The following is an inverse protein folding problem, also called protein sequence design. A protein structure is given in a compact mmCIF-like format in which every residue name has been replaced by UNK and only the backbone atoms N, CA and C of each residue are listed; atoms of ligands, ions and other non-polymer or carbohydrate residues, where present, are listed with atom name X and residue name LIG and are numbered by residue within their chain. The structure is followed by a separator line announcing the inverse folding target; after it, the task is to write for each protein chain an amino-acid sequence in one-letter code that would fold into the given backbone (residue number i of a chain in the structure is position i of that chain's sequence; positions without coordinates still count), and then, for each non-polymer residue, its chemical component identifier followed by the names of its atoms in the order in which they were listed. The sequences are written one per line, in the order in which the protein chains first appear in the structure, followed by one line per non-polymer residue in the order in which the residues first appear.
data_IF_413548270538
#
_entry.id   IF_413548270538
#
_cell.length_a   1.000
_cell.length_b   1.000
_cell.length_c   1.000
_cell.angle_alpha   90.00
_cell.angle_beta   90.00
_cell.angle_gamma   90.00
#
_symmetry.space_group_name_H-M   'P 1'
#
loop_
_entity.id
_entity.type
_entity.pdbx_description
1 polymer ?
#
# COMPACT_ATOMS: atom_id res chain seq x y z
N UNK A 1 -8.27 -1.97 50.08
CA UNK A 1 -8.97 -0.93 50.01
C UNK A 1 -8.65 0.24 51.20
N UNK A 2 -8.67 1.79 50.83
CA UNK A 2 -8.91 2.71 51.43
C UNK A 2 -9.57 2.22 52.82
N UNK A 3 -9.33 2.82 54.10
CA UNK A 3 -10.36 3.09 55.10
C UNK A 3 -10.12 1.59 56.01
N UNK A 4 -10.82 1.72 57.40
CA UNK A 4 -10.61 0.31 58.29
C UNK A 4 -11.97 0.16 58.47
N UNK A 5 -12.55 -1.37 58.69
CA UNK A 5 -13.45 -1.92 59.10
C UNK A 5 -13.75 -2.34 60.39
N UNK A 6 -14.66 -2.86 61.16
CA UNK A 6 -14.77 -3.10 62.42
C UNK A 6 -15.60 -2.25 63.53
N UNK A 7 -15.96 -2.21 64.99
CA UNK A 7 -16.58 -1.64 65.97
C UNK A 7 -15.45 -0.97 66.20
N UNK A 8 -14.16 -1.15 66.37
CA UNK A 8 -13.11 -0.03 66.95
C UNK A 8 -12.75 1.08 65.68
N UNK A 9 -13.40 0.74 64.36
CA UNK A 9 -12.56 2.18 63.44
C UNK A 9 -13.45 2.85 63.85
N UNK A 10 -12.65 4.55 63.69
CA UNK A 10 -13.25 5.71 63.25
C UNK A 10 -14.28 5.90 62.67
N UNK A 11 -14.81 6.97 62.52
CA UNK A 11 -16.19 7.19 61.63
C UNK A 11 -15.57 7.38 60.17
N UNK A 12 -14.55 8.32 60.03
CA UNK A 12 -13.85 8.68 58.41
C UNK A 12 -13.10 7.30 58.24
N UNK A 13 -12.69 6.49 58.74
CA UNK A 13 -12.06 5.49 58.40
C UNK A 13 -13.30 4.28 57.69
N UNK A 14 -14.29 4.49 58.60
CA UNK A 14 -16.13 3.50 57.67
C UNK A 14 -16.35 4.63 56.50
N UNK A 15 -16.19 5.51 56.26
CA UNK A 15 -16.72 6.30 55.62
C UNK A 15 -15.66 5.77 54.11
N UNK A 16 -14.11 6.12 54.01
CA UNK A 16 -13.52 6.02 53.32
C UNK A 16 -13.73 4.77 52.78
N UNK A 17 -13.87 3.71 53.72
CA UNK A 17 -14.49 2.12 53.43
C UNK A 17 -15.31 1.73 52.07
N UNK A 18 -16.30 2.56 52.85
CA UNK A 18 -17.45 2.66 51.42
C UNK A 18 -17.01 3.35 50.69
N UNK A 19 -16.82 4.65 50.18
CA UNK A 19 -16.35 5.14 49.26
C UNK A 19 -15.81 3.66 48.03
N UNK A 20 -14.62 3.54 48.71
CA UNK A 20 -13.95 2.57 48.19
C UNK A 20 -14.62 1.09 47.36
N UNK A 21 -15.37 0.89 48.20
CA UNK A 21 -15.58 -0.07 47.93
C UNK A 21 -17.14 -0.04 46.88
N UNK A 22 -18.01 1.12 46.84
CA UNK A 22 -18.66 2.04 45.73
C UNK A 22 -17.96 2.29 44.50
N UNK A 23 -16.68 2.32 44.60
CA UNK A 23 -15.78 2.70 43.66
C UNK A 23 -15.26 1.75 42.64
N UNK A 24 -15.14 0.73 43.47
CA UNK A 24 -14.52 -0.49 43.19
C UNK A 24 -15.00 -1.20 41.84
N UNK A 25 -16.41 -1.72 41.61
CA UNK A 25 -16.92 -2.11 40.78
C UNK A 25 -16.96 -1.01 39.21
N UNK A 26 -16.42 0.11 39.34
CA UNK A 26 -16.06 0.94 38.23
C UNK A 26 -14.85 0.53 38.00
N UNK A 27 -14.02 0.97 38.60
CA UNK A 27 -12.41 0.59 38.59
C UNK A 27 -12.22 -0.56 38.24
N UNK A 28 -12.69 -1.82 38.78
CA UNK A 28 -13.16 -3.09 37.59
C UNK A 28 -12.77 -3.26 36.58
N UNK A 29 -14.23 -2.10 35.86
CA UNK A 29 -14.51 -2.20 34.37
C UNK A 29 -13.42 -1.48 33.74
N UNK A 30 -13.09 0.07 34.50
CA UNK A 30 -12.25 0.84 33.53
C UNK A 30 -10.64 -0.21 33.19
N UNK A 31 -10.12 -0.97 34.62
CA UNK A 31 -9.26 -2.05 34.21
C UNK A 31 -9.49 -2.44 33.05
N UNK A 32 -10.77 -3.52 32.96
CA UNK A 32 -10.88 -4.05 31.92
C UNK A 32 -10.83 -4.24 30.60
N UNK A 33 -11.85 -2.36 30.60
CA UNK A 33 -11.64 -1.71 29.46
C UNK A 33 -10.28 -1.48 28.85
N UNK A 34 -9.53 -1.29 29.29
CA UNK A 34 -7.82 -0.63 29.74
C UNK A 34 -7.12 -1.66 29.00
N UNK A 35 -7.44 -2.54 29.66
CA UNK A 35 -6.40 -3.98 28.83
C UNK A 35 -7.54 -4.79 27.76
N UNK A 36 -8.81 -4.38 27.37
CA UNK A 36 -8.84 -4.95 26.03
C UNK A 36 -8.69 -3.92 25.06
N UNK A 37 -8.49 -2.43 25.08
CA UNK A 37 -8.18 -1.64 24.33
C UNK A 37 -6.79 -1.64 24.27
N UNK A 38 -5.67 -1.69 25.25
CA UNK A 38 -4.41 -2.20 25.27
C UNK A 38 -3.79 -3.51 23.86
N UNK A 39 -4.76 -4.57 24.03
CA UNK A 39 -4.37 -5.68 23.53
C UNK A 39 -5.04 -5.62 22.00
N UNK A 40 -5.84 -4.59 21.83
CA UNK A 40 -6.23 -4.23 20.50
C UNK A 40 -5.38 -3.14 19.28
N UNK A 41 -5.03 -2.19 20.32
CA UNK A 41 -3.33 -1.49 20.28
C UNK A 41 -2.45 -2.61 19.46
N UNK A 42 -2.17 -2.78 20.82
CA UNK A 42 -0.84 -3.84 20.71
C UNK A 42 -1.06 -4.73 18.91
N UNK A 43 -2.14 -5.33 18.59
CA UNK A 43 -2.40 -6.58 17.48
C UNK A 43 -2.56 -5.67 16.87
N UNK A 44 -3.30 -4.08 16.10
CA UNK A 44 -2.19 -3.21 15.06
C UNK A 44 -1.68 -2.73 14.89
N UNK A 45 -0.65 -2.60 15.99
CA UNK A 45 1.07 -2.89 15.62
C UNK A 45 1.43 -3.32 15.21
N UNK A 46 1.38 -4.66 15.62
CA UNK A 46 2.00 -6.00 15.78
C UNK A 46 1.89 -6.21 13.74
N UNK A 47 0.43 -6.05 13.70
CA UNK A 47 -0.05 -6.39 12.66
C UNK A 47 0.81 -5.30 11.01
N UNK A 48 0.75 -4.25 11.40
CA UNK A 48 1.29 -3.18 11.06
C UNK A 48 2.94 -3.45 10.72
N UNK A 49 3.59 -3.91 12.12
CA UNK A 49 4.79 -4.26 11.44
C UNK A 49 5.24 -5.40 10.92
N UNK A 50 4.08 -6.47 11.17
CA UNK A 50 4.39 -7.94 10.06
C UNK A 50 3.78 -7.17 8.81
N UNK A 51 3.09 -6.30 7.78
CA UNK A 51 2.87 -5.77 6.71
C UNK A 51 3.91 -5.31 6.38
N UNK A 52 4.73 -4.45 7.09
CA UNK A 52 6.09 -3.43 6.64
C UNK A 52 7.26 -4.43 6.69
N UNK A 53 7.35 -5.65 7.58
CA UNK A 53 8.41 -6.19 7.13
C UNK A 53 7.99 -7.51 6.24
N UNK A 54 6.64 -7.54 5.88
CA UNK A 54 6.34 -8.42 4.33
C UNK A 54 6.71 -7.85 3.50
N UNK A 55 6.52 -6.65 3.46
CA UNK A 55 6.96 -5.65 2.08
C UNK A 55 8.31 -5.43 1.80
N UNK A 56 9.14 -5.20 3.09
CA UNK A 56 10.53 -5.05 2.61
C UNK A 56 11.51 -6.09 1.93
N UNK A 57 10.34 -7.52 3.11
CA UNK A 57 11.39 -8.52 2.24
C UNK A 57 11.02 -9.30 0.97
N UNK A 58 10.17 -8.10 0.15
CA UNK A 58 10.09 -8.33 -1.27
C UNK A 58 11.17 -8.26 -2.13
N UNK A 59 11.98 -8.88 -2.65
CA UNK A 59 13.09 -8.73 -3.53
C UNK A 59 12.17 -8.36 -4.87
N UNK A 60 13.01 -7.42 -5.48
CA UNK A 60 12.61 -6.70 -6.60
C UNK A 60 13.37 -7.20 -7.87
N UNK A 61 13.12 -8.08 -8.85
CA UNK A 61 13.60 -8.94 -10.06
C UNK A 61 14.51 -7.88 -10.49
N UNK A 62 16.36 -7.97 -10.81
CA UNK A 62 16.93 -7.33 -11.52
C UNK A 62 16.44 -7.55 -12.92
N UNK A 63 16.03 -6.28 -13.84
CA UNK A 63 15.19 -6.23 -15.11
C UNK A 63 16.93 -6.77 -15.99
N UNK A 64 16.73 -7.48 -16.78
CA UNK A 64 17.40 -7.44 -18.23
C UNK A 64 18.23 -6.32 -18.79
N UNK A 65 19.05 -6.27 -19.13
CA UNK A 65 19.99 -5.16 -20.25
C UNK A 65 18.30 -4.67 -21.41
N UNK A 66 17.69 -5.58 -22.31
CA UNK A 66 16.66 -5.38 -23.10
C UNK A 66 15.06 -5.09 -22.65
N UNK A 67 14.95 -5.13 -21.17
CA UNK A 67 14.05 -4.85 -20.22
C UNK A 67 14.24 -3.43 -19.97
N UNK A 68 15.41 -3.14 -19.63
CA UNK A 68 15.63 -1.59 -19.18
C UNK A 68 15.42 -0.66 -20.29
N UNK A 69 15.62 -0.97 -21.83
CA UNK A 69 16.04 -0.46 -22.63
C UNK A 69 14.52 -0.07 -23.58
N UNK A 70 13.79 -0.77 -23.23
CA UNK A 70 12.28 -1.15 -23.94
C UNK A 70 11.53 -0.38 -22.98
N UNK A 71 11.81 -0.43 -21.31
CA UNK A 71 11.06 0.27 -20.39
C UNK A 71 11.75 2.47 -20.70
N UNK A 72 12.76 2.46 -21.26
CA UNK A 72 13.52 4.17 -21.60
C UNK A 72 12.69 4.19 -23.18
N UNK A 73 12.26 3.49 -23.72
CA UNK A 73 11.68 4.09 -24.63
C UNK A 73 10.20 4.31 -24.52
N UNK A 74 9.57 3.84 -23.83
CA UNK A 74 8.37 3.63 -22.84
C UNK A 74 8.29 5.17 -22.48
N UNK A 75 9.71 5.39 -21.57
CA UNK A 75 9.34 6.50 -20.68
C UNK A 75 9.55 7.65 -22.24
N UNK A 76 10.23 7.30 -22.46
CA UNK A 76 10.31 8.32 -24.04
C UNK A 76 9.29 8.84 -24.36
N UNK A 77 8.38 7.74 -24.91
CA UNK A 77 7.33 7.72 -25.74
C UNK A 77 6.26 8.35 -25.14
N UNK A 78 6.19 8.12 -23.44
CA UNK A 78 5.26 8.78 -22.38
C UNK A 78 5.41 10.51 -22.04
N UNK A 79 6.53 10.70 -22.52
CA UNK A 79 7.05 12.05 -22.38
C UNK A 79 6.82 12.68 -23.11
N UNK A 80 6.80 12.36 -24.41
CA UNK A 80 6.13 12.75 -26.04
C UNK A 80 4.97 12.60 -25.81
N UNK A 81 3.89 12.15 -25.05
CA UNK A 81 2.40 12.12 -25.39
C UNK A 81 2.18 10.78 -26.29
N UNK A 82 3.29 9.80 -26.66
CA UNK A 82 2.75 9.21 -27.53
C UNK A 82 2.90 7.57 -26.97
N UNK A 83 1.20 7.77 -26.53
CA UNK A 83 0.73 6.42 -25.55
C UNK A 83 0.56 5.01 -26.81
N UNK A 84 -0.02 5.09 -28.16
CA UNK A 84 0.22 3.88 -29.03
C UNK A 84 1.77 3.38 -28.77
N UNK A 85 2.85 4.38 -29.09
CA UNK A 85 3.98 3.88 -29.70
C UNK A 85 4.78 3.45 -28.17
N UNK A 86 4.32 3.83 -27.00
CA UNK A 86 4.61 3.62 -25.66
C UNK A 86 4.19 1.50 -25.81
N UNK A 87 3.27 1.64 -25.91
CA UNK A 87 2.22 -0.04 -26.04
C UNK A 87 3.27 -0.46 -26.70
N UNK A 88 3.04 0.02 -28.15
CA UNK A 88 3.55 -1.15 -29.22
C UNK A 88 5.38 -1.44 -28.57
N UNK A 89 5.96 -0.72 -28.08
CA UNK A 89 7.39 -0.91 -27.54
C UNK A 89 7.41 -2.31 -26.41
N UNK A 90 6.56 -2.09 -25.59
CA UNK A 90 6.14 -2.99 -24.16
C UNK A 90 5.63 -4.67 -25.02
N UNK A 91 4.96 -4.58 -26.21
CA UNK A 91 4.52 -6.05 -26.43
C UNK A 91 5.74 -6.19 -27.63
N UNK A 92 6.55 -5.66 -28.00
CA UNK A 92 7.61 -6.22 -29.24
C UNK A 92 8.75 -7.16 -28.82
N UNK A 93 8.34 -7.44 -27.59
CA UNK A 93 9.00 -8.93 -27.12
C UNK A 93 8.26 -9.35 -26.23
N UNK A 94 7.76 -10.87 -25.72
CA UNK A 94 6.99 -11.55 -25.28
C UNK A 94 7.47 -12.00 -24.00
N UNK A 95 9.07 -12.14 -24.20
CA UNK A 95 9.89 -12.59 -22.90
C UNK A 95 10.27 -11.11 -21.93
N UNK A 96 10.32 -10.13 -22.93
CA UNK A 96 10.38 -8.70 -22.39
C UNK A 96 9.31 -8.05 -21.52
N UNK A 97 8.07 -8.28 -22.22
CA UNK A 97 6.57 -8.55 -21.46
C UNK A 97 6.47 -9.01 -20.28
N UNK A 98 6.89 -10.01 -20.19
CA UNK A 98 6.54 -11.53 -18.78
C UNK A 98 7.50 -10.75 -17.85
N UNK A 99 8.91 -10.18 -17.97
CA UNK A 99 9.85 -10.03 -17.43
C UNK A 99 8.93 -8.27 -16.53
N UNK A 100 8.95 -7.54 -17.55
CA UNK A 100 8.66 -6.34 -17.03
C UNK A 100 7.05 -6.60 -16.38
N UNK A 101 6.13 -7.31 -16.57
CA UNK A 101 5.11 -7.59 -15.98
C UNK A 101 5.15 -8.30 -14.62
N UNK A 102 6.36 -9.71 -14.18
CA UNK A 102 6.63 -9.54 -12.89
C UNK A 102 7.29 -8.60 -12.19
N UNK A 103 7.97 -7.80 -12.62
CA UNK A 103 9.04 -6.83 -11.99
C UNK A 103 7.67 -5.66 -11.33
N UNK A 104 6.85 -5.28 -12.40
CA UNK A 104 5.60 -4.27 -11.53
C UNK A 104 4.88 -4.96 -10.93
N UNK A 105 4.92 -6.09 -10.74
CA UNK A 105 3.87 -6.87 -9.58
C UNK A 105 4.71 -7.00 -8.57
N UNK A 106 6.04 -7.32 -8.73
CA UNK A 106 7.14 -7.00 -7.35
C UNK A 106 6.94 -5.47 -6.62
N UNK A 107 6.73 -4.62 -7.36
CA UNK A 107 6.75 -3.14 -6.84
C UNK A 107 5.43 -2.82 -6.35
N UNK A 108 4.28 -3.30 -7.18
CA UNK A 108 2.66 -3.29 -6.45
C UNK A 108 2.90 -3.75 -5.10
N UNK A 109 3.92 -4.60 -4.89
CA UNK A 109 3.46 -5.81 -3.73
C UNK A 109 4.25 -5.37 -2.47
N UNK A 110 5.54 -4.34 -3.23
CA UNK A 110 5.86 -3.65 -2.05
C UNK A 110 5.66 -2.05 -1.53
N UNK A 111 5.62 -1.22 -3.03
CA UNK A 111 4.90 -0.09 -2.81
C UNK A 111 3.63 0.40 -3.20
N UNK A 112 2.55 -0.70 -3.59
CA UNK A 112 1.53 -0.59 -3.74
C UNK A 112 1.19 0.21 -5.08
N UNK A 113 -0.05 -0.58 -5.65
CA UNK A 113 -0.32 -0.67 -7.15
C UNK A 113 -0.01 0.66 -7.73
N UNK A 114 -0.82 1.91 -7.25
CA UNK A 114 -0.93 3.35 -7.75
C UNK A 114 0.76 4.38 -7.11
N UNK A 115 1.12 4.26 -6.25
CA UNK A 115 1.86 4.94 -5.11
C UNK A 115 3.12 5.88 -5.85
N UNK A 116 3.75 4.90 -7.45
CA UNK A 116 4.76 6.03 -8.20
C UNK A 116 3.85 6.66 -9.05
N UNK A 117 2.56 6.39 -9.26
CA UNK A 117 1.78 6.96 -10.34
C UNK A 117 1.68 8.61 -9.75
N UNK A 118 1.65 8.98 -8.84
CA UNK A 118 1.48 10.00 -7.62
C UNK A 118 2.09 10.99 -8.54
N UNK A 119 1.51 12.47 -8.37
CA UNK A 119 2.83 13.80 -9.19
C UNK A 119 3.61 13.83 -7.75
N UNK A 120 3.54 13.54 -6.68
CA UNK A 120 4.55 13.32 -5.53
C UNK A 120 5.33 12.59 -5.68
N UNK A 121 5.56 11.48 -6.50
CA UNK A 121 6.31 10.73 -6.89
C UNK A 121 7.16 10.64 -8.33
N UNK A 122 7.05 11.88 -8.83
CA UNK A 122 7.61 12.02 -10.17
C UNK A 122 9.61 11.78 -9.70
N UNK A 123 9.97 12.88 -8.67
CA UNK A 123 11.41 12.89 -8.46
C UNK A 123 11.32 11.73 -7.03
N UNK A 124 13.22 11.07 -6.81
CA UNK A 124 12.89 10.73 -6.11
C UNK A 124 13.50 11.17 -4.82
N UNK A 125 12.60 12.16 -4.41
CA UNK A 125 12.59 12.73 -3.79
C UNK A 125 10.55 12.81 -2.87
N UNK A 126 11.07 14.09 -1.24
CA UNK A 126 10.17 14.26 -1.07
C UNK A 126 8.84 12.87 -0.41
N UNK A 127 8.06 13.14 0.42
CA UNK A 127 7.43 12.18 1.83
C UNK A 127 7.14 10.75 0.69
N UNK A 128 7.01 10.65 -0.21
CA UNK A 128 6.56 8.92 -1.09
C UNK A 128 7.68 8.02 -0.94
N UNK A 129 9.20 8.94 -1.67
CA UNK A 129 10.37 8.16 -1.59
C UNK A 129 11.10 7.92 0.17
N UNK A 130 10.64 8.75 0.46
CA UNK A 130 11.18 8.66 2.11
C UNK A 130 10.61 7.57 2.72
N UNK A 131 9.48 7.72 2.26
CA UNK A 131 8.89 6.33 3.32
C UNK A 131 9.21 4.95 2.38
N UNK A 132 9.24 4.94 1.05
CA UNK A 132 9.82 3.84 0.39
C UNK A 132 11.32 3.50 0.43
N UNK A 133 12.09 4.44 0.88
CA UNK A 133 13.12 4.58 1.72
C UNK A 133 13.78 4.17 3.12
N UNK A 134 11.93 3.92 3.66
CA UNK A 134 12.62 3.83 5.28
C UNK A 134 12.98 2.52 5.70
N UNK A 135 14.12 2.60 6.57
CA UNK A 135 15.14 1.61 6.78
C UNK A 135 15.91 0.80 5.79
N UNK A 136 16.49 1.39 5.09
CA UNK A 136 17.63 1.49 3.70
C UNK A 136 18.65 1.98 4.37
N UNK A 137 19.93 1.13 4.09
CA UNK A 137 21.66 2.23 4.06
C UNK A 137 21.11 3.21 3.27
N UNK A 138 22.39 3.98 3.37
CA UNK A 138 22.70 5.32 2.08
C UNK A 138 22.68 4.80 1.33
N UNK A 139 23.78 3.14 0.75
CA UNK A 139 23.93 3.03 -0.37
C UNK A 139 22.50 2.17 -1.14
N UNK A 140 21.78 1.25 -0.53
CA UNK A 140 20.50 0.87 -1.07
C UNK A 140 19.57 2.18 -1.45
N UNK A 141 19.30 3.18 -0.87
CA UNK A 141 18.63 4.49 -0.84
C UNK A 141 18.50 5.41 -2.14
N UNK A 142 20.92 5.40 -2.13
CA UNK A 142 21.11 5.20 -3.60
C UNK A 142 20.11 4.67 -4.82
N UNK A 143 20.47 3.56 -4.42
CA UNK A 143 20.18 2.29 -5.73
C UNK A 143 19.19 2.31 -6.17
N UNK A 144 18.07 2.67 -4.81
CA UNK A 144 16.79 3.16 -5.12
C UNK A 144 15.92 4.29 -5.95
N UNK A 145 16.95 5.44 -5.38
CA UNK A 145 16.64 6.97 -6.36
C UNK A 145 17.18 6.45 -7.66
N UNK A 146 18.04 5.41 -8.16
CA UNK A 146 18.75 5.55 -9.43
C UNK A 146 17.50 4.71 -10.39
N UNK A 147 17.34 3.77 -9.56
CA UNK A 147 15.94 2.68 -9.71
C UNK A 147 14.66 3.25 -9.91
N UNK A 148 14.30 4.21 -9.43
CA UNK A 148 13.09 4.94 -9.17
C UNK A 148 12.49 5.59 -10.99
N UNK A 149 12.64 6.12 -11.40
CA UNK A 149 12.72 6.41 -13.06
C UNK A 149 11.94 5.09 -13.79
N UNK A 150 12.65 4.07 -13.55
CA UNK A 150 12.34 2.86 -13.91
C UNK A 150 10.90 2.09 -13.38
N UNK A 151 10.69 1.98 -12.69
CA UNK A 151 10.30 1.77 -11.47
C UNK A 151 8.68 2.51 -12.20
N UNK A 152 8.98 3.91 -12.16
CA UNK A 152 7.52 4.74 -12.48
C UNK A 152 7.42 4.37 -13.58
N UNK A 153 8.10 4.20 -14.58
CA UNK A 153 7.85 4.12 -15.90
C UNK A 153 7.02 2.34 -16.40
N UNK A 154 7.34 1.68 -15.26
CA UNK A 154 7.12 0.35 -15.50
C UNK A 154 5.40 0.25 -14.90
N UNK A 155 4.67 0.94 -13.74
CA UNK A 155 3.63 1.69 -13.09
C UNK A 155 3.24 1.99 -13.97
N UNK A 156 3.48 3.13 -14.88
CA UNK A 156 2.83 3.74 -15.86
C UNK A 156 2.42 3.17 -16.72
N UNK A 157 3.29 2.34 -17.98
CA UNK A 157 2.93 1.37 -18.53
C UNK A 157 1.59 0.68 -18.52
N UNK A 158 1.66 -0.01 -17.35
CA UNK A 158 0.75 -1.09 -16.75
C UNK A 158 -0.46 -0.53 -16.44
N UNK A 159 -0.62 0.94 -16.10
CA UNK A 159 -1.67 1.37 -16.24
C UNK A 159 -2.67 1.99 -17.47
N UNK A 160 -1.23 2.36 -18.32
CA UNK A 160 -1.78 2.75 -19.45
C UNK A 160 -2.73 1.01 -20.05
N UNK A 161 -1.61 0.20 -19.83
CA UNK A 161 -2.47 -1.52 -20.70
C UNK A 161 -3.89 -1.35 -20.09
N UNK A 162 -4.03 -1.76 -18.79
CA UNK A 162 -5.32 -1.84 -18.07
C UNK A 162 -6.56 -0.94 -18.55
N UNK A 163 -6.06 0.63 -18.84
CA UNK A 163 -6.54 1.19 -19.42
C UNK A 163 -7.23 1.41 -20.77
N UNK A 164 -6.11 0.82 -21.68
CA UNK A 164 -6.74 0.44 -23.02
C UNK A 164 -7.11 -0.93 -23.08
N UNK A 165 -7.09 -2.00 -22.56
CA UNK A 165 -7.68 -2.59 -22.17
C UNK A 165 -9.75 -2.73 -21.94
N UNK A 166 -9.80 -1.76 -20.76
CA UNK A 166 -10.96 -1.78 -20.49
C UNK A 166 -11.60 -0.65 -22.00
N UNK A 167 -11.40 0.09 -22.30
CA UNK A 167 -11.79 0.78 -23.45
C UNK A 167 -11.98 0.40 -24.50
N UNK A 168 -11.10 -1.32 -24.84
CA UNK A 168 -11.71 -2.19 -26.04
C UNK A 168 -12.63 -2.89 -25.72
N UNK A 169 -12.58 -3.69 -24.58
CA UNK A 169 -13.78 -4.69 -23.58
C UNK A 169 -15.45 -3.45 -23.86
N UNK A 170 -14.91 -2.29 -23.75
CA UNK A 170 -15.87 -0.99 -23.66
C UNK A 170 -16.50 -0.95 -25.28
N UNK A 171 -15.85 -1.15 -25.87
CA UNK A 171 -16.22 -0.82 -27.00
C UNK A 171 -16.14 -1.92 -28.17
N UNK A 172 -16.24 -3.23 -27.37
CA UNK A 172 -16.88 -4.71 -28.26
C UNK A 172 -18.39 -4.81 -27.39
N UNK A 173 -18.14 -4.12 -26.07
CA UNK A 173 -20.07 -3.86 -25.57
C UNK A 173 -20.63 -3.27 -26.83
N UNK A 174 -20.23 -1.93 -26.85
CA UNK A 174 -21.00 -1.04 -27.87
C UNK A 174 -21.34 -1.71 -29.34
N UNK A 175 -20.49 -2.43 -29.92
CA UNK A 175 -20.72 -3.29 -31.22
C UNK A 175 -21.85 -4.13 -30.88
N UNK A 176 -21.79 -5.05 -30.11
CA UNK A 176 -22.29 -6.33 -30.03
C UNK A 176 -23.88 -5.18 -29.48
N UNK A 177 -24.09 -4.69 -28.87
CA UNK A 177 -25.35 -3.63 -28.45
C UNK A 177 -25.68 -2.98 -29.79
N UNK A 178 -25.26 -2.80 -30.56
CA UNK A 178 -25.34 -1.93 -32.18
C UNK A 178 -25.77 -3.22 -33.14
N UNK A 179 -25.56 -4.05 -32.97
CA UNK A 179 -25.50 -5.10 -33.76
C UNK A 179 -26.61 -6.69 -33.55
N UNK A 180 -27.26 -5.93 -32.40
CA UNK A 180 -28.55 -6.76 -32.03
C UNK A 180 -29.85 -6.02 -32.00
N UNK A 181 -30.70 -6.73 -33.32
CA UNK A 181 -31.84 -6.11 -34.11
C UNK A 181 -33.01 -5.70 -33.00
N UNK A 182 -33.44 -4.67 -33.03
CA UNK A 182 -34.35 -4.92 -31.95
C UNK A 182 -35.44 -5.54 -32.50
N UNK A 183 -35.36 -6.48 -32.09
CA UNK A 183 -36.86 -7.45 -32.65
C UNK A 183 -38.21 -7.09 -32.37
N UNK A 184 -38.27 -5.66 -33.00
CA UNK A 184 -39.97 -5.39 -32.48
C UNK A 184 -41.09 -6.24 -32.98
N UNK A 185 -42.09 -6.50 -31.81
CA UNK A 185 -42.99 -7.77 -32.26
C UNK A 185 -43.71 -6.84 -33.45
#
# INVERSE_FOLDING_TARGET
LKGRTGLLAAKADREDRRTAELNLPALKRDIQRYLSLRETAVQKLEAGEHAIRRRLSIDIPALSPGAIQVLERVRDAIDRNDLPAALGYAISSREVKVEIDGFNKAIAERFGERTLLTNAAREPSGKVFDKAAEGLTPRERQKLAEAWPVMRTAQQLAAHERTAETLKTTESLRQTQRQTPAMKQ
#
